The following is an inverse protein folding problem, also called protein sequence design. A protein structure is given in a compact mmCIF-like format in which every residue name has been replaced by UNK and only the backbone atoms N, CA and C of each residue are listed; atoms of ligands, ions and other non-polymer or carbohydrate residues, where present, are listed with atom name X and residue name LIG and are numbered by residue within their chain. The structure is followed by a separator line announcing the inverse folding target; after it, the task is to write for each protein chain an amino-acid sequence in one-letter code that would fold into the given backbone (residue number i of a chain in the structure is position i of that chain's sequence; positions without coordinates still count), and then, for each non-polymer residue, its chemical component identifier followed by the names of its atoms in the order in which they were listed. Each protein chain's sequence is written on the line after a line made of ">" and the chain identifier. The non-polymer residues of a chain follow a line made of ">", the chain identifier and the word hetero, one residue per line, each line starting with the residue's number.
data_IF_839839068782
#
_entry.id   IF_839839068782
#
_cell.length_a   1.000
_cell.length_b   1.000
_cell.length_c   1.000
_cell.angle_alpha   90.00
_cell.angle_beta   90.00
_cell.angle_gamma   90.00
#
_symmetry.space_group_name_H-M   'P 1'
#
loop_
_entity.id
_entity.type
_entity.pdbx_description
1 polymer ?
#
# COMPACT_ATOMS: atom_id res chain seq x y z
N UNK A 1 -18.60 22.81 -0.97
CA UNK A 1 -17.57 22.16 -0.33
C UNK A 1 -16.63 22.53 -1.25
N UNK A 2 -15.36 22.76 -0.62
CA UNK A 2 -14.02 22.32 -1.54
C UNK A 2 -13.60 20.99 -1.86
N UNK A 3 -14.04 20.25 -2.82
CA UNK A 3 -13.08 19.35 -2.91
C UNK A 3 -12.13 19.29 -3.72
N UNK A 4 -10.92 19.19 -3.18
CA UNK A 4 -9.65 19.11 -3.88
C UNK A 4 -9.15 19.42 -2.49
N UNK A 5 -7.70 18.90 -2.12
CA UNK A 5 -7.24 18.96 -0.59
C UNK A 5 -5.69 19.60 -1.02
N UNK A 6 -5.17 20.31 -1.24
CA UNK A 6 -4.44 21.02 -1.48
C UNK A 6 -3.63 22.73 -0.50
N UNK A 7 -3.44 23.10 0.60
CA UNK A 7 -3.71 24.27 1.34
C UNK A 7 -2.33 24.41 1.63
N UNK A 8 -2.00 26.08 1.29
CA UNK A 8 -0.68 27.06 1.91
C UNK A 8 0.41 25.81 1.03
N UNK A 9 0.80 25.18 -0.30
CA UNK A 9 1.83 24.38 -0.41
C UNK A 9 2.30 24.88 -1.44
N UNK A 10 3.88 24.74 -2.00
CA UNK A 10 4.70 25.22 -2.94
C UNK A 10 4.72 23.95 -3.93
N UNK A 11 4.61 24.06 -5.65
CA UNK A 11 5.41 22.89 -5.88
C UNK A 11 5.00 21.47 -5.71
N UNK A 12 3.73 20.92 -5.39
CA UNK A 12 3.21 20.21 -5.03
C UNK A 12 2.47 18.97 -5.98
N UNK A 13 1.79 17.91 -6.31
CA UNK A 13 1.16 17.07 -7.23
C UNK A 13 0.61 15.90 -6.28
N UNK A 14 -0.62 16.07 -5.92
CA UNK A 14 -1.11 14.78 -5.32
C UNK A 14 -2.27 14.94 -4.77
N UNK A 15 -3.01 14.53 -3.65
CA UNK A 15 -4.12 14.61 -3.42
C UNK A 15 -4.06 14.75 -1.32
N UNK A 16 -4.63 15.33 -0.67
CA UNK A 16 -4.67 16.17 0.93
C UNK A 16 -3.30 16.22 1.50
N UNK A 17 -3.02 17.15 0.60
CA UNK A 17 -1.41 17.65 1.48
C UNK A 17 -1.48 18.84 1.60
N UNK A 18 -0.90 19.62 2.92
CA UNK A 18 -0.98 20.58 3.88
C UNK A 18 0.42 21.40 4.07
N UNK A 19 0.88 22.39 3.80
CA UNK A 19 1.54 23.58 4.64
C UNK A 19 3.39 22.82 3.99
N UNK A 20 3.14 22.37 3.04
CA UNK A 20 4.70 21.30 2.41
C UNK A 20 5.22 22.18 1.37
N UNK A 21 6.36 21.86 0.74
CA UNK A 21 6.96 22.09 -0.22
C UNK A 21 7.61 20.91 -1.04
N UNK A 22 7.37 21.14 -2.90
CA UNK A 22 8.37 19.87 -3.21
C UNK A 22 7.56 18.58 -2.80
N UNK A 23 6.18 18.17 -3.38
CA UNK A 23 5.89 17.33 -2.18
C UNK A 23 5.18 16.17 -3.85
N UNK A 24 5.37 14.90 -4.00
CA UNK A 24 4.40 14.59 -4.74
C UNK A 24 3.56 13.02 -4.36
N UNK A 25 2.68 13.25 -3.96
CA UNK A 25 1.94 11.67 -2.84
C UNK A 25 0.53 11.67 -3.22
N UNK A 26 0.48 10.86 -1.80
CA UNK A 26 -1.24 11.04 -1.25
C UNK A 26 -1.54 10.69 -0.20
N UNK A 27 -1.68 11.75 0.31
CA UNK A 27 -1.55 12.37 2.18
C UNK A 27 -0.68 12.29 2.40
N UNK A 28 -0.56 13.57 2.74
CA UNK A 28 1.32 13.91 3.24
C UNK A 28 0.79 15.67 4.05
N UNK A 29 0.96 15.41 5.48
CA UNK A 29 0.51 16.53 6.22
C UNK A 29 1.72 17.13 7.40
N UNK A 30 1.36 18.70 6.92
CA UNK A 30 2.06 19.80 8.12
C UNK A 30 3.38 19.86 8.02
N UNK A 31 4.06 20.66 7.36
CA UNK A 31 5.30 21.20 7.46
C UNK A 31 6.39 19.65 6.42
N UNK A 32 5.97 18.91 5.51
CA UNK A 32 6.52 18.57 4.81
C UNK A 32 7.89 19.00 4.13
N UNK A 33 8.50 18.55 3.43
CA UNK A 33 9.95 18.39 2.67
C UNK A 33 10.17 17.47 1.66
N UNK A 34 10.56 17.55 0.26
CA UNK A 34 11.18 16.79 -0.57
C UNK A 34 11.14 15.43 -0.43
N UNK A 35 9.36 15.27 -0.42
CA UNK A 35 8.59 14.24 -0.33
C UNK A 35 8.30 13.22 -1.78
N UNK A 36 9.15 12.78 -1.93
CA UNK A 36 8.28 12.08 -3.64
C UNK A 36 7.28 10.28 -3.55
N UNK A 37 7.03 10.02 -4.09
CA UNK A 37 6.01 9.05 -4.92
C UNK A 37 5.21 7.87 -3.83
N UNK A 38 5.27 9.08 -2.98
CA UNK A 38 4.62 8.47 -1.31
C UNK A 38 3.14 8.26 -1.23
N UNK A 39 2.56 7.54 -0.33
CA UNK A 39 1.27 7.51 0.29
C UNK A 39 1.38 7.58 1.81
N UNK A 40 0.51 8.08 2.57
CA UNK A 40 0.35 8.54 3.83
C UNK A 40 1.48 9.03 4.87
N UNK A 41 2.29 10.89 4.27
CA UNK A 41 3.49 10.57 5.44
C UNK A 41 2.85 11.94 6.58
N UNK A 42 3.42 11.69 7.53
CA UNK A 42 3.29 12.62 8.45
C UNK A 42 4.17 13.28 9.81
N UNK A 43 5.62 13.61 10.04
CA UNK A 43 5.96 14.64 8.84
C UNK A 43 7.13 14.80 8.68
N UNK A 44 8.72 15.58 8.06
CA UNK A 44 9.86 15.29 7.69
C UNK A 44 10.71 15.84 7.87
N UNK A 45 11.65 15.52 8.28
CA UNK A 45 12.89 16.23 7.88
C UNK A 45 14.29 15.14 8.31
N UNK A 46 14.63 14.38 7.40
CA UNK A 46 14.37 14.59 5.95
C UNK A 46 13.89 12.96 5.67
N UNK A 47 13.56 12.79 4.32
CA UNK A 47 12.77 11.33 3.87
C UNK A 47 12.51 11.86 1.99
N UNK A 48 13.34 10.63 1.22
CA UNK A 48 13.56 10.20 0.12
C UNK A 48 12.81 9.59 -0.72
N UNK A 49 11.71 8.39 -0.20
CA UNK A 49 10.29 8.15 -1.04
C UNK A 49 9.66 6.68 0.29
N UNK A 50 8.58 6.51 0.45
CA UNK A 50 8.23 5.84 1.63
C UNK A 50 6.36 5.92 1.89
N UNK A 51 6.33 4.95 2.20
CA UNK A 51 4.90 4.28 2.34
C UNK A 51 4.43 3.35 3.37
N UNK A 52 4.04 3.45 4.65
CA UNK A 52 3.52 4.70 5.32
C UNK A 52 4.06 5.47 6.41
N UNK A 53 4.12 6.48 6.65
CA UNK A 53 5.43 6.64 7.61
C UNK A 53 4.66 8.02 8.83
N UNK A 54 5.15 8.03 9.97
CA UNK A 54 4.22 8.81 10.89
C UNK A 54 5.13 8.71 12.15
N UNK A 55 5.42 9.98 12.46
CA UNK A 55 6.76 10.82 12.02
C UNK A 55 7.59 10.69 13.48
N UNK A 56 8.82 10.41 13.59
CA UNK A 56 9.62 12.00 12.64
C UNK A 56 11.14 11.48 12.57
N UNK A 57 11.44 11.50 11.31
CA UNK A 57 12.84 12.48 11.10
C UNK A 57 13.88 11.84 11.42
N UNK A 58 15.02 12.49 10.81
CA UNK A 58 16.90 12.55 10.72
C UNK A 58 17.53 11.13 10.42
N UNK A 59 16.99 10.53 9.38
CA UNK A 59 16.65 10.50 8.06
C UNK A 59 16.94 9.01 7.71
N UNK A 60 15.40 9.16 6.45
CA UNK A 60 15.14 8.06 5.99
C UNK A 60 15.62 7.74 4.10
N UNK A 61 15.39 6.84 3.14
CA UNK A 61 15.90 6.52 2.26
C UNK A 61 15.39 4.79 1.78
N UNK A 62 15.18 4.44 0.51
CA UNK A 62 13.81 4.46 -0.02
C UNK A 62 13.10 3.18 1.21
N UNK A 63 12.18 3.28 1.16
CA UNK A 63 11.28 2.98 2.65
C UNK A 63 9.57 2.65 2.73
N UNK A 64 9.05 1.30 3.39
CA UNK A 64 7.85 0.78 3.71
C UNK A 64 8.39 0.11 4.90
N UNK A 65 7.90 0.32 6.13
CA UNK A 65 6.71 1.91 6.68
C UNK A 65 7.34 1.71 7.60
N UNK A 66 7.08 2.74 8.33
CA UNK A 66 8.43 3.02 9.41
C UNK A 66 8.27 4.70 10.66
N UNK A 67 9.23 4.88 11.49
CA UNK A 67 9.59 6.25 11.87
C UNK A 67 11.87 6.14 12.30
N UNK A 68 12.39 6.72 12.55
CA UNK A 68 13.90 7.30 12.12
C UNK A 68 14.86 7.67 13.24
N UNK A 69 16.10 7.47 13.41
CA UNK A 69 16.89 8.20 13.12
C UNK A 69 18.65 7.45 13.12
N UNK A 70 19.09 6.89 11.51
CA UNK A 70 18.93 7.32 9.94
C UNK A 70 18.25 5.89 9.99
N UNK A 71 18.10 5.62 8.37
CA UNK A 71 17.64 4.45 8.16
C UNK A 71 17.95 4.64 6.25
N UNK A 72 18.69 3.47 5.96
CA UNK A 72 18.96 3.82 4.52
C UNK A 72 18.66 2.27 3.74
N UNK A 73 18.17 2.13 2.60
CA UNK A 73 17.15 0.62 2.37
C UNK A 73 16.18 -0.68 3.17
N UNK A 74 15.24 -0.24 3.25
CA UNK A 74 14.65 -0.90 4.47
C UNK A 74 13.32 -1.84 3.78
N UNK A 75 12.48 -2.35 4.35
CA UNK A 75 10.84 -2.85 4.84
C UNK A 75 11.08 -3.64 5.90
N UNK A 76 10.37 -3.48 7.32
CA UNK A 76 9.64 -2.09 7.49
C UNK A 76 9.92 -2.23 9.20
N UNK A 77 10.29 -0.51 9.18
CA UNK A 77 10.55 -0.07 10.63
C UNK A 77 9.73 0.53 11.69
N UNK A 78 9.79 0.66 12.80
CA UNK A 78 9.01 1.21 13.85
C UNK A 78 9.96 1.17 14.80
N UNK A 79 11.37 1.65 14.50
CA UNK A 79 11.92 2.40 15.66
C UNK A 79 13.40 1.90 15.60
N UNK A 80 14.58 2.68 16.12
CA UNK A 80 15.53 1.86 16.38
C UNK A 80 16.77 3.04 16.02
N UNK A 81 18.03 3.08 15.56
CA UNK A 81 19.22 3.54 15.48
C UNK A 81 20.30 2.74 14.60
N UNK A 82 21.36 3.64 13.28
CA UNK A 82 21.60 3.58 12.19
C UNK A 82 20.92 2.02 11.61
N UNK A 83 20.75 1.91 10.82
CA UNK A 83 19.62 0.67 10.20
C UNK A 83 19.61 0.89 8.59
N UNK A 84 20.01 -0.42 8.26
CA UNK A 84 20.33 -1.15 6.39
C UNK A 84 20.04 -1.74 6.27
N UNK A 85 19.12 -2.00 5.57
CA UNK A 85 18.96 -3.38 4.94
C UNK A 85 18.49 -4.62 5.81
N UNK A 86 17.25 -3.97 6.63
CA UNK A 86 16.52 -4.59 7.33
C UNK A 86 14.88 -5.28 7.44
N UNK A 87 14.66 -6.25 7.45
CA UNK A 87 12.93 -6.57 7.69
C UNK A 87 12.86 -7.71 8.68
N UNK A 88 11.27 -6.83 9.20
CA UNK A 88 11.01 -7.32 10.90
C UNK A 88 11.96 -6.85 11.74
N UNK A 89 12.98 -5.73 11.91
CA UNK A 89 13.50 -5.79 12.90
C UNK A 89 13.38 -4.90 13.86
N UNK A 90 12.91 -5.19 15.27
CA UNK A 90 12.54 -3.79 16.12
C UNK A 90 13.74 -3.81 16.88
N UNK A 91 13.30 -2.58 17.43
CA UNK A 91 14.83 -1.86 18.63
C UNK A 91 16.13 -2.36 18.62
N UNK A 92 16.45 -1.75 17.75
CA UNK A 92 17.81 -2.39 17.01
C UNK A 92 18.80 -0.98 16.74
N UNK A 93 20.40 -1.19 17.03
CA UNK A 93 20.83 -0.13 16.72
C UNK A 93 22.37 -0.52 15.93
N UNK A 94 22.77 0.06 15.30
CA UNK A 94 24.04 0.07 14.11
C UNK A 94 23.58 -2.30 13.30
N UNK A 95 22.91 -1.70 12.66
CA UNK A 95 22.33 -3.22 12.08
C UNK A 95 22.64 -3.31 10.33
N UNK A 96 23.37 -4.16 9.81
CA UNK A 96 22.95 -4.54 8.46
C UNK A 96 22.95 -5.69 7.76
N UNK A 97 21.58 -5.72 6.86
CA UNK A 97 21.34 -6.62 6.66
C UNK A 97 20.24 -7.81 7.04
N UNK A 98 20.09 -7.31 8.10
CA UNK A 98 19.02 -7.94 9.18
C UNK A 98 17.45 -8.55 8.94
N UNK A 99 17.31 -9.79 9.46
CA UNK A 99 16.19 -9.91 9.20
C UNK A 99 15.42 -10.62 10.84
N UNK A 100 14.81 -10.19 11.22
CA UNK A 100 13.17 -10.67 12.56
C UNK A 100 14.21 -10.40 13.92
N UNK A 101 15.32 -9.79 13.95
CA UNK A 101 15.83 -9.49 15.41
C UNK A 101 15.79 -8.39 16.01
N UNK A 102 15.22 -8.14 17.75
CA UNK A 102 14.72 -7.59 18.10
C UNK A 102 15.91 -7.68 19.68
N UNK A 103 15.72 -6.41 19.62
CA UNK A 103 16.79 -5.61 21.12
C UNK A 103 18.38 -5.82 21.00
N UNK A 104 19.06 -5.66 19.60
CA UNK A 104 20.34 -5.89 18.99
C UNK A 104 20.57 -4.95 18.60
N UNK A 105 22.45 -4.98 18.60
CA UNK A 105 23.38 -3.84 18.30
C UNK A 105 24.46 -4.78 17.86
N UNK A 106 25.18 -3.86 16.57
CA UNK A 106 26.11 -4.30 16.09
C UNK A 106 26.20 -5.28 15.24
N UNK A 107 25.29 -5.78 14.17
CA UNK A 107 24.62 -6.79 13.81
C UNK A 107 25.05 -6.95 12.02
N UNK A 108 25.94 -7.98 11.48
CA UNK A 108 25.67 -7.95 10.04
C UNK A 108 25.53 -9.45 9.79
N UNK A 109 23.57 -9.40 8.71
CA UNK A 109 23.36 -10.81 8.68
C UNK A 109 23.10 -11.27 9.43
N UNK A 110 22.24 -10.83 10.49
CA UNK A 110 22.47 -11.36 11.78
C UNK A 110 22.93 -12.01 12.80
N UNK A 111 24.36 -12.25 12.30
CA UNK A 111 25.49 -12.47 13.43
C UNK A 111 25.82 -11.29 14.24
N UNK A 112 25.46 -11.20 15.72
CA UNK A 112 25.87 -10.07 16.98
C UNK A 112 27.98 -10.13 16.53
N UNK A 113 28.46 -9.10 16.54
CA UNK A 113 30.10 -8.31 16.47
C UNK A 113 30.32 -7.81 17.61
N UNK A 114 31.46 -7.53 17.86
CA UNK A 114 32.19 -6.01 19.01
C UNK A 114 31.90 -4.84 18.15
N UNK A 115 32.07 -4.01 18.93
CA UNK A 115 31.31 -2.61 18.29
C UNK A 115 32.74 -2.44 16.97
N UNK A 116 34.02 -2.66 17.55
CA UNK A 116 35.09 -2.81 16.68
C UNK A 116 35.15 -3.51 15.38
N UNK A 117 34.49 -4.55 15.70
CA UNK A 117 34.57 -5.79 14.50
C UNK A 117 33.54 -5.21 13.67
N UNK A 118 32.35 -4.68 14.24
CA UNK A 118 31.60 -4.29 13.24
C UNK A 118 31.54 -3.58 12.03
N UNK A 119 32.35 -2.13 13.36
CA UNK A 119 32.86 -0.65 12.45
C UNK A 119 34.54 -0.95 11.28
N UNK A 120 34.78 -2.16 11.50
CA UNK A 120 35.90 -2.93 10.72
C UNK A 120 35.61 -3.46 9.51
N UNK A 121 34.36 -4.34 10.19
CA UNK A 121 33.61 -5.10 9.31
C UNK A 121 32.57 -4.47 7.80
N UNK A 122 31.80 -3.77 8.14
CA UNK A 122 30.88 -3.19 7.48
C UNK A 122 31.63 -2.10 6.50
N UNK A 123 32.26 -1.34 6.40
CA UNK A 123 32.68 -0.50 4.85
C UNK A 123 33.23 -1.64 3.82
N UNK A 124 33.17 -2.98 4.74
CA UNK A 124 34.22 -3.89 3.40
C UNK A 124 32.96 -4.80 2.42
N UNK A 125 32.07 -4.74 3.59
CA UNK A 125 30.50 -5.31 3.23
C UNK A 125 30.20 -4.29 1.79
N UNK A 126 29.69 -2.90 2.23
CA UNK A 126 29.72 -2.08 1.17
C UNK A 126 30.50 -1.89 0.10
N UNK A 127 31.57 -2.17 0.46
CA UNK A 127 32.80 -2.22 -0.80
C UNK A 127 32.13 -2.99 -1.84
N UNK A 128 32.31 -4.32 -1.22
CA UNK A 128 31.85 -5.53 -2.49
C UNK A 128 30.52 -5.52 -2.45
N UNK A 129 29.56 -5.00 -2.09
CA UNK A 129 28.20 -4.45 -2.59
C UNK A 129 28.11 -3.89 -3.35
N UNK A 130 29.26 -2.65 -3.82
CA UNK A 130 29.39 -1.59 -5.05
C UNK A 130 29.84 -2.53 -5.94
N UNK A 131 30.87 -2.99 -5.99
CA UNK A 131 31.75 -3.96 -6.54
C UNK A 131 31.07 -4.98 -7.35
N UNK A 132 30.51 -5.32 -6.57
CA UNK A 132 29.46 -7.01 -6.89
C UNK A 132 28.07 -6.71 -7.14
N UNK A 133 27.27 -6.57 -8.14
CA UNK A 133 25.67 -6.41 -7.98
C UNK A 133 24.66 -7.23 -7.97
N UNK A 134 23.65 -7.51 -7.33
CA UNK A 134 22.66 -8.62 -7.20
C UNK A 134 22.39 -8.28 -8.70
N UNK A 135 21.66 -9.04 -9.68
CA UNK A 135 21.19 -8.90 -10.56
C UNK A 135 19.81 -9.92 -10.62
N UNK A 136 18.59 -9.28 -11.31
CA UNK A 136 17.27 -9.98 -10.82
C UNK A 136 17.29 -10.59 -12.05
N UNK A 137 15.88 -11.38 -12.43
CA UNK A 137 15.64 -12.74 -13.25
C UNK A 137 15.52 -11.54 -14.84
N UNK A 138 15.55 -10.68 -14.41
CA UNK A 138 15.02 -9.53 -15.74
C UNK A 138 16.41 -8.61 -16.17
N UNK A 139 17.39 -8.95 -14.93
CA UNK A 139 18.77 -7.96 -15.80
C UNK A 139 18.92 -6.76 -15.43
N UNK A 140 18.04 -6.44 -14.19
CA UNK A 140 18.43 -5.61 -13.56
C UNK A 140 18.96 -5.37 -12.45
N UNK A 141 20.38 -4.80 -12.47
CA UNK A 141 21.96 -4.47 -11.06
C UNK A 141 21.03 -3.42 -10.51
N UNK A 142 21.02 -4.63 -9.59
CA UNK A 142 20.89 -3.38 -7.50
C UNK A 142 22.58 -3.62 -6.85
N UNK A 143 22.94 -2.72 -6.55
CA UNK A 143 24.20 -2.18 -5.96
C UNK A 143 23.57 -2.01 -4.36
N UNK A 144 24.65 -1.30 -3.73
CA UNK A 144 24.19 -0.32 -2.81
C UNK A 144 24.07 1.09 -3.01
N UNK A 145 23.02 1.25 -2.22
CA UNK A 145 22.13 2.67 -2.90
C UNK A 145 20.60 2.05 -3.23
N UNK A 146 20.48 0.52 -4.03
CA UNK A 146 19.23 0.53 -4.22
C UNK A 146 18.33 -0.23 -3.07
N UNK A 147 16.61 0.04 -3.23
CA UNK A 147 15.86 -0.64 -2.67
C UNK A 147 16.23 -2.22 -2.98
N UNK A 148 15.22 -3.08 -1.88
CA UNK A 148 15.20 -4.90 -2.73
C UNK A 148 14.41 -4.80 -3.30
N UNK A 149 15.21 -5.85 -4.41
CA UNK A 149 14.28 -6.24 -5.72
C UNK A 149 13.37 -6.98 -5.31
N UNK A 150 12.31 -6.86 -6.67
CA UNK A 150 11.26 -7.05 -6.44
C UNK A 150 10.89 -8.60 -6.07
N UNK A 151 11.46 -9.64 -7.16
CA UNK A 151 12.16 -11.26 -6.57
C UNK A 151 12.58 -11.37 -5.30
N UNK A 152 12.71 -10.74 -4.45
CA UNK A 152 13.03 -10.99 -2.59
C UNK A 152 11.62 -10.66 -2.31
N UNK A 153 10.40 -10.38 -2.78
CA UNK A 153 9.06 -9.89 -1.99
C UNK A 153 8.97 -11.22 -1.21
N UNK A 154 8.21 -11.16 0.07
CA UNK A 154 7.08 -12.72 0.37
C UNK A 154 6.10 -12.91 0.00
N UNK A 155 5.35 -11.52 -1.00
CA UNK A 155 3.91 -11.53 -1.39
C UNK A 155 4.24 -11.27 -2.98
N UNK A 156 3.48 -12.08 -3.43
CA UNK A 156 2.99 -12.03 -5.13
C UNK A 156 2.01 -10.58 -4.94
N UNK A 157 2.07 -9.94 -6.43
CA UNK A 157 1.78 -8.25 -6.69
C UNK A 157 0.71 -8.28 -6.05
N UNK A 158 -0.70 -9.25 -6.62
CA UNK A 158 -1.95 -9.70 -6.54
C UNK A 158 -2.27 -9.76 -5.00
N UNK A 159 -1.69 -10.23 -3.94
CA UNK A 159 -1.20 -10.60 -2.54
C UNK A 159 -1.69 -8.82 -1.90
N UNK A 160 -1.15 -8.13 -1.58
CA UNK A 160 -0.79 -6.68 -1.29
C UNK A 160 -1.43 -5.70 -2.06
N UNK A 161 -1.64 -4.72 -1.25
CA UNK A 161 -2.14 -3.71 -1.12
C UNK A 161 -1.80 -2.79 -3.21
N UNK A 162 -1.05 -3.65 -3.97
CA UNK A 162 -0.96 -2.62 -5.17
C UNK A 162 -1.99 -3.41 -5.79
N UNK A 163 -2.94 -4.69 -5.87
CA UNK A 163 -4.02 -5.12 -6.08
C UNK A 163 -5.28 -4.08 -5.90
N UNK A 164 -5.38 -3.56 -4.37
CA UNK A 164 -6.41 -2.44 -4.20
C UNK A 164 -6.49 -1.32 -4.90
N UNK A 165 -5.44 -0.75 -5.16
CA UNK A 165 -5.27 0.31 -5.69
C UNK A 165 -4.84 0.85 -7.14
N UNK A 166 -4.20 -0.34 -7.76
CA UNK A 166 -3.81 -0.52 -8.94
C UNK A 166 -4.44 -2.02 -9.82
N UNK A 167 -5.61 -2.58 -9.55
CA UNK A 167 -6.02 -3.92 -9.75
C UNK A 167 -5.34 -4.40 -11.42
N UNK A 168 -4.07 -5.05 -11.95
CA UNK A 168 -3.81 -5.60 -12.68
C UNK A 168 -4.08 -6.75 -12.75
N UNK A 169 -3.84 -7.70 -14.42
CA UNK A 169 -4.36 -8.85 -14.66
C UNK A 169 -2.98 -9.93 -14.23
N UNK A 170 -3.08 -10.61 -14.26
CA UNK A 170 -2.06 -11.69 -14.30
C UNK A 170 -0.99 -11.92 -15.47
N UNK A 171 -1.31 -11.53 -16.53
CA UNK A 171 -0.66 -11.12 -17.74
C UNK A 171 0.36 -9.64 -17.11
N UNK A 172 -0.54 -8.98 -17.59
CA UNK A 172 0.17 -7.63 -17.33
C UNK A 172 1.24 -7.76 -15.88
N UNK A 173 0.82 -8.41 -14.82
CA UNK A 173 1.54 -8.34 -13.67
C UNK A 173 3.22 -9.14 -13.83
N UNK A 174 2.69 -10.20 -14.78
CA UNK A 174 3.80 -11.06 -15.40
C UNK A 174 4.89 -10.16 -16.36
N UNK A 175 3.96 -9.41 -16.87
CA UNK A 175 5.13 -8.86 -18.10
C UNK A 175 5.64 -7.66 -17.14
N UNK A 176 5.06 -6.78 -16.43
CA UNK A 176 5.88 -6.22 -15.37
C UNK A 176 7.22 -6.48 -14.95
N UNK A 177 7.23 -8.14 -14.68
CA UNK A 177 8.41 -8.43 -13.95
C UNK A 177 8.27 -9.13 -12.43
N UNK A 178 6.62 -8.52 -12.28
CA UNK A 178 6.01 -9.16 -10.69
C UNK A 178 5.58 -10.56 -10.42
N UNK A 179 5.49 -11.05 -9.27
CA UNK A 179 4.98 -12.36 -9.44
C UNK A 179 3.78 -12.30 -9.03
N UNK A 180 2.85 -13.41 -9.34
CA UNK A 180 1.16 -13.71 -8.96
C UNK A 180 1.23 -15.14 -7.85
N UNK A 181 0.47 -14.79 -7.04
CA UNK A 181 -0.22 -16.48 -6.79
C UNK A 181 -1.23 -16.32 -6.91
N UNK A 182 -1.27 -18.25 -7.86
CA UNK A 182 -2.62 -18.36 -8.13
C UNK A 182 -3.48 -19.01 -7.09
N UNK A 183 -4.74 -19.03 -6.69
CA UNK A 183 -5.52 -19.35 -6.03
C UNK A 183 -5.92 -20.72 -5.71
N UNK A 184 -5.37 -21.08 -4.27
CA UNK A 184 -5.46 -22.29 -3.65
C UNK A 184 -6.52 -23.80 -4.21
N UNK A 185 -6.18 -24.80 -4.64
CA UNK A 185 -7.57 -25.29 -4.86
C UNK A 185 -8.59 -25.60 -3.79
N UNK A 186 -9.74 -25.35 -4.04
CA UNK A 186 -10.65 -25.22 -3.41
C UNK A 186 -11.65 -26.97 -3.09
N UNK A 187 -11.77 -27.29 -2.27
CA UNK A 187 -12.53 -28.35 -2.08
C UNK A 187 -13.95 -28.36 -1.15
N UNK A 188 -14.13 -26.91 -0.64
CA UNK A 188 -15.49 -27.25 -0.20
C UNK A 188 -16.93 -26.90 -1.33
N UNK A 189 -17.71 -27.58 -1.21
CA UNK A 189 -18.62 -28.18 -1.71
C UNK A 189 -19.92 -26.65 -1.18
N UNK A 190 -20.35 -26.49 -2.48
CA UNK A 190 -21.55 -25.10 -1.96
C UNK A 190 -22.90 -26.18 -1.72
N UNK A 191 -23.79 -25.28 -0.54
CA UNK A 191 -24.75 -26.03 -0.36
C UNK A 191 -26.23 -24.75 -0.31
N UNK A 192 -25.59 -23.74 -0.59
CA UNK A 192 -26.57 -22.58 -1.14
C UNK A 192 -25.78 -21.97 -1.87
N UNK A 193 -26.75 -21.10 -3.09
CA UNK A 193 -26.20 -19.95 -4.01
C UNK A 193 -26.73 -18.93 -3.66
N UNK A 194 -25.96 -17.82 -4.06
CA UNK A 194 -26.28 -16.74 -3.49
C UNK A 194 -27.72 -15.72 -3.67
N UNK A 195 -28.18 -16.38 -4.73
CA UNK A 195 -29.99 -15.74 -5.73
C UNK A 195 -30.87 -16.22 -4.64
N UNK A 196 -30.19 -17.49 -4.13
CA UNK A 196 -31.01 -17.94 -2.83
C UNK A 196 -31.28 -17.65 -1.40
N UNK A 197 -30.48 -16.53 -1.45
CA UNK A 197 -30.39 -15.95 -0.12
C UNK A 197 -31.85 -14.92 0.08
N UNK A 198 -32.26 -14.49 1.41
CA UNK A 198 -33.63 -14.13 1.72
C UNK A 198 -32.79 -12.38 1.84
N UNK A 199 -34.11 -11.55 1.28
CA UNK A 199 -33.34 -10.18 1.29
C UNK A 199 -33.30 -9.32 2.65
N UNK A 200 -34.14 -10.24 3.39
CA UNK A 200 -34.25 -9.57 5.10
C UNK A 200 -33.45 -10.45 5.82
N UNK A 201 -32.89 -9.87 6.25
CA UNK A 201 -32.42 -10.77 7.82
C UNK A 201 -33.05 -11.86 8.97
N UNK A 202 -34.16 -11.13 8.96
CA UNK A 202 -35.31 -11.29 9.53
C UNK A 202 -35.40 -12.87 9.79
N UNK A 203 -35.19 -13.21 7.70
CA UNK A 203 -36.05 -13.99 7.51
C UNK A 203 -34.69 -15.88 7.39
N UNK A 204 -33.63 -15.00 8.10
CA UNK A 204 -32.55 -15.97 7.86
C UNK A 204 -32.23 -16.62 9.24
N UNK A 205 -32.49 -18.52 8.89
CA UNK A 205 -32.92 -18.70 10.14
C UNK A 205 -31.59 -19.17 10.93
N UNK A 206 -31.34 -19.73 12.57
CA UNK A 206 -30.07 -20.02 12.93
C UNK A 206 -29.44 -20.73 12.30
N UNK A 207 -30.10 -21.79 11.39
CA UNK A 207 -29.29 -22.60 11.05
C UNK A 207 -28.18 -22.26 9.59
N UNK A 208 -28.52 -21.06 9.72
CA UNK A 208 -27.77 -20.15 8.31
C UNK A 208 -26.46 -20.20 8.68
N UNK A 209 -25.69 -20.68 9.61
CA UNK A 209 -24.38 -20.45 9.98
C UNK A 209 -23.71 -21.85 9.78
N UNK A 210 -24.24 -22.82 9.02
CA UNK A 210 -24.04 -24.02 8.77
C UNK A 210 -23.91 -24.39 7.40
N UNK A 211 -24.20 -23.21 6.63
CA UNK A 211 -24.29 -23.52 4.63
C UNK A 211 -23.03 -22.73 4.56
N UNK A 212 -23.03 -22.90 3.39
CA UNK A 212 -21.26 -22.87 2.69
C UNK A 212 -21.86 -22.38 1.35
N UNK A 213 -22.14 -20.76 1.27
CA UNK A 213 -22.72 -19.93 0.35
C UNK A 213 -21.26 -19.28 -1.01
N UNK A 214 -22.39 -19.68 -1.92
CA UNK A 214 -21.43 -19.55 -2.94
C UNK A 214 -21.55 -18.06 -3.00
N UNK A 215 -20.22 -17.29 -3.89
CA UNK A 215 -20.54 -15.75 -3.78
C UNK A 215 -21.12 -16.01 -5.15
N UNK A 216 -22.22 -14.36 -5.42
CA UNK A 216 -22.17 -14.34 -6.64
C UNK A 216 -22.13 -13.42 -7.91
N UNK A 217 -20.66 -14.00 -7.56
CA UNK A 217 -19.63 -14.25 -9.20
C UNK A 217 -19.61 -15.31 -9.74
N UNK A 218 -20.16 -16.61 -8.86
CA UNK A 218 -20.55 -17.72 -9.29
C UNK A 218 -19.56 -18.59 -10.34
N UNK A 219 -18.62 -18.34 -10.05
CA UNK A 219 -16.74 -18.65 -10.67
C UNK A 219 -16.27 -17.98 -12.17
N UNK A 220 -17.32 -16.98 -12.14
CA UNK A 220 -16.81 -16.32 -13.42
C UNK A 220 -15.45 -15.42 -12.89
N UNK A 221 -15.05 -14.55 -14.23
CA UNK A 221 -13.42 -13.95 -13.91
C UNK A 221 -13.78 -12.82 -12.95
N UNK A 222 -12.87 -12.54 -12.05
CA UNK A 222 -13.57 -11.82 -10.50
C UNK A 222 -11.97 -11.76 -10.40
N UNK A 223 -11.31 -10.72 -10.55
CA UNK A 223 -9.66 -9.89 -10.41
C UNK A 223 -9.89 -8.94 -8.63
N UNK A 224 -10.83 -10.14 -7.54
CA UNK A 224 -10.98 -9.40 -6.28
C UNK A 224 -10.49 -10.33 -5.71
N UNK A 225 -9.46 -10.93 -5.68
CA UNK A 225 -9.36 -12.30 -4.39
C UNK A 225 -10.29 -13.50 -4.63
N UNK A 226 -11.32 -13.27 -5.18
CA UNK A 226 -12.54 -14.21 -4.99
C UNK A 226 -12.73 -15.30 -4.22
N UNK A 227 -13.15 -15.94 -3.03
CA UNK A 227 -13.12 -17.12 -2.21
C UNK A 227 -14.12 -17.85 -2.92
N UNK A 228 -14.99 -17.61 -4.08
CA UNK A 228 -15.38 -17.96 -4.55
C UNK A 228 -16.75 -19.02 -3.85
N UNK A 229 -16.86 -19.61 -2.37
CA UNK A 229 -17.55 -19.65 -1.49
C UNK A 229 -17.14 -19.13 -0.30
N UNK A 230 -18.30 -19.22 0.90
CA UNK A 230 -17.49 -18.48 2.56
C UNK A 230 -18.92 -19.27 2.99
N UNK A 231 -18.66 -18.78 4.34
CA UNK A 231 -19.81 -19.39 5.69
C UNK A 231 -19.50 -17.76 6.72
N UNK A 232 -20.99 -17.97 7.07
CA UNK A 232 -20.78 -17.07 8.55
C UNK A 232 -20.79 -17.88 9.78
N UNK A 233 -20.11 -16.71 10.45
CA UNK A 233 -20.49 -17.28 11.74
C UNK A 233 -21.42 -16.91 13.17
N UNK A 234 -21.92 -17.65 13.63
CA UNK A 234 -22.81 -16.94 14.87
C UNK A 234 -22.73 -15.69 15.20
N UNK A 235 -21.37 -15.23 15.16
CA UNK A 235 -21.26 -13.76 16.17
C UNK A 235 -21.79 -12.70 14.87
N UNK A 236 -21.13 -13.18 13.61
CA UNK A 236 -21.64 -12.04 12.32
C UNK A 236 -23.07 -12.46 12.36
N UNK A 237 -23.94 -13.50 12.18
CA UNK A 237 -25.31 -13.34 12.22
C UNK A 237 -26.21 -12.68 13.01
N UNK A 238 -25.69 -12.62 14.43
CA UNK A 238 -26.22 -11.97 15.69
C UNK A 238 -25.99 -10.25 15.51
N UNK A 239 -25.01 -9.71 14.95
CA UNK A 239 -24.58 -8.84 14.66
C UNK A 239 -25.37 -8.37 13.22
N UNK A 240 -25.35 -8.67 12.20
CA UNK A 240 -26.43 -8.63 10.63
C UNK A 240 -27.74 -8.33 11.74
N UNK A 241 -28.03 -9.52 12.24
CA UNK A 241 -29.76 -9.10 12.63
C UNK A 241 -29.80 -7.85 13.74
N UNK A 242 -28.57 -8.07 14.73
CA UNK A 242 -28.84 -6.60 15.72
C UNK A 242 -28.85 -4.85 15.11
N UNK A 243 -28.42 -5.22 13.26
CA UNK A 243 -27.86 -3.40 13.09
C UNK A 243 -29.17 -3.91 11.71
N UNK A 244 -30.62 -4.94 11.30
CA UNK A 244 -30.58 -5.01 10.11
C UNK A 244 -29.98 -4.90 8.94
N UNK A 245 -28.81 -5.47 9.09
CA UNK A 245 -27.73 -5.69 7.80
C UNK A 245 -28.70 -7.21 7.36
N UNK A 246 -29.09 -6.72 5.53
CA UNK A 246 -29.03 -7.89 4.95
C UNK A 246 -27.85 -9.01 5.17
N UNK A 247 -27.92 -10.19 4.38
CA UNK A 247 -27.15 -11.31 4.08
C UNK A 247 -25.69 -10.86 2.74
N UNK A 248 -24.69 -11.06 3.48
CA UNK A 248 -23.95 -10.38 2.18
C UNK A 248 -23.94 -11.97 1.10
N UNK A 249 -24.19 -11.35 -0.27
CA UNK A 249 -24.72 -12.03 -1.46
C UNK A 249 -22.96 -12.38 -2.30
N UNK A 250 -22.08 -11.18 -1.43
CA UNK A 250 -20.54 -11.80 -1.71
C UNK A 250 -19.56 -12.18 -1.03
N UNK A 251 -18.59 -13.04 -1.16
CA UNK A 251 -17.73 -13.24 -0.01
C UNK A 251 -16.86 -11.76 0.53
N UNK A 252 -16.14 -12.07 1.33
CA UNK A 252 -15.15 -11.17 2.06
C UNK A 252 -14.34 -10.48 1.21
N UNK A 253 -13.43 -11.11 0.48
CA UNK A 253 -12.59 -10.58 -0.38
C UNK A 253 -13.46 -9.41 -1.75
N UNK A 254 -14.79 -10.51 -1.90
CA UNK A 254 -15.07 -9.24 -2.88
C UNK A 254 -15.92 -8.21 -2.14
N UNK A 255 -16.51 -8.13 -1.02
CA UNK A 255 -16.97 -6.81 -0.45
C UNK A 255 -15.67 -6.43 -0.31
N UNK A 256 -14.42 -6.30 0.06
CA UNK A 256 -13.18 -5.42 1.05
C UNK A 256 -13.13 -5.34 -0.85
N UNK A 257 -12.90 -5.50 -1.83
CA UNK A 257 -12.74 -4.24 -3.31
C UNK A 257 -13.67 -3.85 -3.81
N UNK A 258 -15.51 -3.94 -3.53
CA UNK A 258 -16.19 -3.49 -3.68
C UNK A 258 -16.31 -2.22 -2.71
N UNK A 259 -16.06 -2.31 -1.44
CA UNK A 259 -15.90 -0.67 -0.83
C UNK A 259 -14.60 0.02 -0.92
N UNK A 260 -13.10 -0.53 -1.52
CA UNK A 260 -12.48 0.07 -1.69
C UNK A 260 -12.52 0.94 -3.22
N UNK A 261 -13.07 0.20 -4.28
CA UNK A 261 -13.69 0.82 -5.36
C UNK A 261 -14.69 2.37 -5.12
N UNK A 262 -15.05 2.37 -3.54
CA UNK A 262 -15.48 3.47 -3.41
C UNK A 262 -14.53 4.78 -2.91
N UNK A 263 -13.05 4.57 -2.75
CA UNK A 263 -12.33 5.39 -2.38
C UNK A 263 -11.81 6.51 -4.07
N UNK A 264 -11.57 7.32 -3.37
CA UNK A 264 -10.34 8.01 -4.64
C UNK A 264 -9.29 7.19 -5.26
N UNK A 265 -8.87 6.49 -6.04
CA UNK A 265 -7.77 5.93 -6.84
C UNK A 265 -6.29 6.70 -6.23
N UNK A 266 -5.31 5.94 -6.35
CA UNK A 266 -3.97 6.83 -5.91
C UNK A 266 -3.24 7.56 -7.36
N UNK A 267 -4.12 7.83 -8.20
CA UNK A 267 -3.96 7.93 -9.31
C UNK A 267 -4.63 9.49 -9.57
N UNK A 268 -3.33 10.26 -10.04
CA UNK A 268 -3.81 11.41 -11.09
C UNK A 268 -4.15 11.81 -12.58
N UNK A 269 -5.24 12.13 -12.45
CA UNK A 269 -5.49 12.09 -14.07
C UNK A 269 -5.23 13.81 -14.53
N UNK A 270 -5.32 13.69 -15.96
CA UNK A 270 -5.10 15.09 -16.90
C UNK A 270 -6.83 15.11 -16.66
N UNK A 271 -6.98 16.44 -16.27
CA UNK A 271 -7.95 17.25 -16.44
C UNK A 271 -8.05 18.36 -17.53
N UNK A 272 -9.34 19.08 -17.98
CA UNK A 272 -9.74 20.01 -18.51
C UNK A 272 -9.93 20.81 -18.06
N UNK A 273 -9.54 22.34 -17.84
CA UNK A 273 -10.51 23.59 -17.28
C UNK A 273 -11.88 23.83 -18.15
N UNK A 274 -12.97 23.93 -17.35
CA UNK A 274 -14.38 23.87 -18.61
C UNK A 274 -14.41 25.52 -19.01
N UNK A 275 -13.80 26.50 -18.62
CA UNK A 275 -13.53 27.71 -18.64
C UNK A 275 -12.49 28.43 -20.16
N UNK A 276 -11.06 27.87 -19.68
CA UNK A 276 -10.55 27.88 -20.56
C UNK A 276 -9.16 27.18 -21.34
N UNK A 277 -10.12 25.74 -21.07
CA UNK A 277 -9.41 24.69 -22.12
C UNK A 277 -7.90 24.56 -21.42
N UNK A 278 -7.26 25.17 -20.69
CA UNK A 278 -6.40 24.33 -19.81
C UNK A 278 -5.76 23.35 -19.32
N UNK A 279 -5.12 22.73 -19.75
CA UNK A 279 -4.41 21.31 -19.23
C UNK A 279 -4.50 21.39 -17.53
N UNK A 280 -4.34 21.00 -16.52
CA UNK A 280 -4.02 20.27 -15.40
C UNK A 280 -4.13 18.63 -14.69
N UNK A 281 -2.93 18.39 -13.66
CA UNK A 281 -3.23 16.92 -13.11
C UNK A 281 -4.50 17.58 -11.99
N UNK A 282 -5.53 16.40 -11.50
CA UNK A 282 -6.55 16.40 -11.03
C UNK A 282 -6.97 15.00 -10.32
N UNK A 283 -6.89 14.66 -8.93
CA UNK A 283 -7.91 13.41 -8.65
C UNK A 283 -8.74 12.51 -9.03
N UNK A 284 -9.47 13.59 -9.85
CA UNK A 284 -10.50 13.23 -10.84
C UNK A 284 -10.40 12.28 -11.90
N UNK A 285 -11.42 11.16 -12.34
CA UNK A 285 -11.03 10.56 -13.34
C UNK A 285 -12.12 11.63 -14.63
N UNK A 286 -11.78 11.21 -16.03
CA UNK A 286 -12.31 11.58 -16.59
C UNK A 286 -13.69 11.75 -16.96
N UNK A 287 -14.66 10.42 -16.63
CA UNK A 287 -15.90 10.25 -16.15
C UNK A 287 -17.00 11.03 -14.96
N UNK A 288 -15.93 11.68 -14.22
CA UNK A 288 -15.85 12.06 -13.41
C UNK A 288 -17.40 13.68 -13.62
N UNK A 289 -18.46 13.39 -12.83
CA UNK A 289 -19.77 13.86 -12.76
C UNK A 289 -19.70 15.32 -12.47
N UNK A 290 -17.83 16.13 -11.73
CA UNK A 290 -17.79 17.56 -11.23
C UNK A 290 -17.21 18.20 -12.61
N UNK A 291 -17.80 19.31 -12.40
CA UNK A 291 -17.14 20.32 -13.29
C UNK A 291 -15.70 20.73 -12.75
N UNK A 292 -14.77 20.74 -13.50
CA UNK A 292 -13.33 21.00 -13.17
C UNK A 292 -12.98 22.54 -13.97
N UNK A 293 -12.17 23.20 -12.75
CA UNK A 293 -11.40 24.53 -13.55
C UNK A 293 -10.04 24.10 -12.76
N UNK A 294 -9.34 25.10 -13.62
CA UNK A 294 -7.38 25.54 -13.25
C UNK A 294 -7.63 26.41 -11.70
N UNK A 295 -6.66 26.40 -11.16
CA UNK A 295 -6.79 27.22 -10.07
C UNK A 295 -6.86 28.49 -10.26
N UNK A 296 -6.39 29.34 -11.58
CA UNK A 296 -6.51 30.71 -11.58
C UNK A 296 -7.74 31.05 -12.40
N UNK A 297 -8.54 30.04 -12.98
CA UNK A 297 -10.21 30.30 -13.46
C UNK A 297 -11.07 30.03 -11.99
N UNK A 298 -10.55 29.08 -10.97
CA UNK A 298 -11.47 29.17 -10.09
C UNK A 298 -11.26 30.48 -9.42
N UNK A 299 -10.02 31.05 -8.51
CA UNK A 299 -10.00 31.91 -8.25
C UNK A 299 -10.14 32.90 -8.39
N UNK A 300 -10.49 33.70 -9.82
CA UNK A 300 -11.67 34.26 -10.43
C UNK A 300 -12.69 34.49 -10.35
N UNK A 301 -13.33 33.38 -10.26
CA UNK A 301 -15.17 33.30 -10.00
C UNK A 301 -15.62 33.00 -8.33
N UNK A 302 -14.54 33.08 -7.63
CA UNK A 302 -14.77 32.16 -5.85
C UNK A 302 -13.95 33.50 -4.79
N UNK A 303 -12.91 33.87 -5.60
CA UNK A 303 -12.61 35.50 -4.77
C UNK A 303 -13.52 36.80 -5.16
#
# INVERSE_FOLDING_TARGET
>A
RKFAAVLNSKNVIGDDIRNSQNVQGFTIKDDCQDVRYSYRVEKSRDIWDGFVVWGSSEMQYETMSCQSQRTYFSALIWGGFDIQYSYNCFDCNNIFGCIGLRNKSYCILNKQYSKEEYESLLPKVIEQMYAIAYVDRHGIEYRYGEFFPTDLSPFAYNETINQDYFPLKKEEVINQGFTWRDPDARSHKVTMVADSLPDSITDAPETFVNEIIECAHAGKECNEQCAGAFKMIPLELQYYRRWGVPLPRLCPSCRHFGRVKLKPQLKMFEGVCKKCASQFHTPYPPNTNYTLYCEGCYNAEII
#
